data_IF_547236620447
#
_entry.id   IF_547236620447
#
_cell.length_a   1.000
_cell.length_b   1.000
_cell.length_c   1.000
_cell.angle_alpha   90.00
_cell.angle_beta   90.00
_cell.angle_gamma   90.00
#
_symmetry.space_group_name_H-M   'P 1'
#
loop_
_entity.id
_entity.type
_entity.pdbx_description
1 polymer ?
#
# COMPACT_ATOMS: atom_id res chain seq x y z
N UNK A 1 -5.69 20.51 -12.57
CA UNK A 1 -5.67 19.12 -12.21
C UNK A 1 -5.90 18.70 -11.22
N UNK A 2 -7.05 17.70 -11.03
CA UNK A 2 -7.36 17.53 -10.11
C UNK A 2 -6.88 16.15 -9.04
N UNK A 3 -6.01 16.85 -8.41
CA UNK A 3 -5.46 15.78 -7.29
C UNK A 3 -6.33 15.31 -6.69
N UNK A 4 -6.66 13.55 -6.62
CA UNK A 4 -7.37 12.49 -6.36
C UNK A 4 -6.93 12.37 -5.12
N UNK A 5 -7.94 12.13 -4.00
CA UNK A 5 -7.51 12.29 -2.33
C UNK A 5 -6.59 10.86 -1.97
N UNK A 6 -6.22 10.20 -3.50
CA UNK A 6 -5.22 8.86 -3.35
C UNK A 6 -3.69 9.73 -3.16
N UNK A 7 -3.59 10.68 -3.46
CA UNK A 7 -1.84 11.44 -3.57
C UNK A 7 -1.58 11.62 -2.05
N UNK A 8 -2.54 11.30 -0.68
CA UNK A 8 -1.95 11.32 0.81
C UNK A 8 -1.58 9.62 0.88
N UNK A 9 -2.03 8.75 0.32
CA UNK A 9 -0.84 7.48 0.59
C UNK A 9 0.35 7.33 -0.76
N UNK A 10 1.05 7.14 -0.05
CA UNK A 10 2.66 7.31 -0.90
C UNK A 10 2.47 5.90 -1.33
N UNK A 11 1.45 4.74 -1.58
CA UNK A 11 1.34 3.82 -2.19
C UNK A 11 0.59 3.92 -3.33
N UNK A 12 1.03 2.92 -4.30
CA UNK A 12 0.19 2.16 -5.39
C UNK A 12 -0.24 0.74 -5.45
N UNK A 13 -1.22 0.40 -5.73
CA UNK A 13 -2.06 -1.17 -5.38
C UNK A 13 -1.98 -1.76 -7.15
N UNK A 14 -1.70 -3.19 -7.11
CA UNK A 14 -1.62 -3.57 -8.40
C UNK A 14 -2.23 -5.25 -8.08
N UNK A 15 -2.72 -5.37 -9.30
CA UNK A 15 -3.34 -6.64 -8.86
C UNK A 15 -2.20 -7.58 -10.11
N UNK A 16 -1.35 -8.92 -10.12
CA UNK A 16 -1.21 -10.10 -10.72
C UNK A 16 -2.33 -10.46 -11.57
N UNK A 17 -2.34 -10.47 -12.73
CA UNK A 17 -3.66 -11.13 -13.71
C UNK A 17 -2.99 -12.69 -13.61
N UNK A 18 -2.12 -12.78 -13.47
CA UNK A 18 -1.67 -14.11 -13.82
C UNK A 18 -1.93 -14.77 -12.20
N UNK A 19 -1.70 -14.14 -10.82
CA UNK A 19 -1.84 -15.09 -9.74
C UNK A 19 -3.15 -13.96 -8.86
N UNK A 20 -4.23 -14.59 -8.25
CA UNK A 20 -5.11 -13.64 -7.72
C UNK A 20 -4.78 -14.47 -6.16
N UNK A 21 -3.67 -14.50 -5.52
CA UNK A 21 -3.25 -15.10 -4.30
C UNK A 21 -3.26 -13.79 -3.54
N UNK A 22 -2.60 -12.68 -4.12
CA UNK A 22 -1.52 -11.77 -3.68
C UNK A 22 -2.11 -10.23 -4.12
N UNK A 23 -1.89 -9.32 -3.50
CA UNK A 23 -2.11 -8.14 -3.75
C UNK A 23 -0.31 -7.77 -4.05
N UNK A 24 0.12 -6.49 -5.05
CA UNK A 24 1.17 -6.10 -5.20
C UNK A 24 1.28 -4.42 -4.94
N UNK A 25 2.23 -4.21 -4.15
CA UNK A 25 1.78 -2.64 -3.66
C UNK A 25 3.22 -2.02 -3.75
N UNK A 26 3.55 -0.88 -4.11
CA UNK A 26 4.69 -0.02 -4.33
C UNK A 26 4.67 1.30 -3.42
N UNK A 27 5.76 1.39 -2.82
CA UNK A 27 5.82 2.95 -2.38
C UNK A 27 7.37 3.41 -2.79
N UNK A 28 7.70 4.57 -2.71
CA UNK A 28 9.52 4.90 -2.56
C UNK A 28 10.00 4.10 -1.27
N UNK A 29 9.18 4.11 -0.19
CA UNK A 29 10.00 4.08 1.00
C UNK A 29 10.29 2.38 1.40
N UNK A 30 9.53 2.15 0.27
CA UNK A 30 9.47 0.35 0.73
C UNK A 30 9.95 -0.73 -0.37
N UNK A 31 9.71 0.31 -1.54
CA UNK A 31 10.23 -0.62 -3.32
C UNK A 31 8.57 -1.53 -3.69
N UNK A 32 8.79 -2.66 -3.87
CA UNK A 32 8.00 -3.82 -4.33
C UNK A 32 8.10 -4.37 -3.56
N UNK A 33 6.28 -4.83 -3.06
CA UNK A 33 5.94 -6.00 -1.96
C UNK A 33 4.76 -6.44 -2.43
N UNK A 34 5.11 -8.01 -2.09
CA UNK A 34 3.54 -8.97 -2.33
C UNK A 34 2.68 -8.76 -0.74
N UNK A 35 2.01 -8.96 -0.85
CA UNK A 35 1.10 -9.79 0.13
C UNK A 35 -0.31 -10.46 0.00
N UNK A 36 -0.84 -11.08 0.66
CA UNK A 36 -2.06 -11.94 0.70
C UNK A 36 -3.22 -11.25 0.56
N UNK A 37 -4.01 -11.38 -0.48
CA UNK A 37 -5.47 -10.98 -0.72
C UNK A 37 -6.73 -11.05 0.31
N UNK A 38 -6.01 -11.37 1.78
CA UNK A 38 -7.25 -11.55 2.63
C UNK A 38 -7.18 -10.57 3.80
N UNK A 39 -7.75 -10.70 4.86
CA UNK A 39 -7.82 -9.76 5.94
C UNK A 39 -6.78 -10.17 7.18
N UNK A 40 -5.80 -8.53 7.54
CA UNK A 40 -4.75 -8.40 7.49
C UNK A 40 -3.48 -9.02 7.00
N UNK A 41 -3.39 -9.53 5.55
CA UNK A 41 -2.48 -9.78 4.63
C UNK A 41 -1.84 -9.12 4.97
N UNK A 42 -1.03 -7.74 4.92
CA UNK A 42 -0.44 -7.20 5.04
C UNK A 42 0.94 -7.12 6.03
N UNK A 43 0.42 -7.52 6.74
CA UNK A 43 1.72 -8.22 8.16
C UNK A 43 2.51 -9.41 7.39
N UNK A 44 1.93 -9.86 6.45
CA UNK A 44 2.79 -11.20 5.67
C UNK A 44 3.58 -10.45 4.47
N UNK A 45 3.62 -9.66 4.13
CA UNK A 45 4.36 -9.24 3.05
C UNK A 45 5.91 -9.83 2.89
N UNK A 46 6.07 -9.52 1.98
CA UNK A 46 7.27 -10.04 1.30
C UNK A 46 8.08 -8.82 0.02
N UNK A 47 9.21 -8.64 0.38
CA UNK A 47 9.50 -8.29 -0.96
C UNK A 47 9.59 -8.94 -2.17
N UNK A 48 9.18 -8.09 -3.46
CA UNK A 48 9.81 -8.81 -4.79
C UNK A 48 10.85 -8.40 -5.25
N UNK A 49 11.78 -9.59 -5.92
CA UNK A 49 13.28 -9.22 -6.14
C UNK A 49 12.65 -8.61 -7.86
N UNK A 50 11.77 -9.32 -7.93
CA UNK A 50 11.72 -9.63 -9.60
C UNK A 50 10.73 -9.38 -9.84
N UNK A 51 10.02 -8.59 -10.79
CA UNK A 51 8.79 -8.22 -11.61
C UNK A 51 8.36 -8.36 -13.09
N UNK A 52 9.50 -9.22 -13.76
CA UNK A 52 9.63 -9.83 -15.13
C UNK A 52 8.62 -9.83 -15.60
N UNK A 53 8.31 -11.36 -14.59
CA UNK A 53 7.09 -12.31 -14.61
C UNK A 53 5.56 -11.96 -14.63
N UNK A 54 5.91 -10.50 -13.87
CA UNK A 54 4.10 -10.29 -13.32
C UNK A 54 3.34 -9.58 -13.97
N UNK A 55 2.15 -9.98 -14.71
CA UNK A 55 1.35 -8.91 -15.46
C UNK A 55 0.21 -7.97 -14.13
N UNK A 56 1.37 -6.84 -14.30
CA UNK A 56 0.77 -6.07 -13.34
C UNK A 56 -0.85 -5.04 -14.07
N UNK A 57 -1.65 -4.84 -13.19
CA UNK A 57 -2.87 -3.99 -13.48
C UNK A 57 -2.74 -3.25 -12.37
N UNK A 58 -2.61 -1.71 -12.37
CA UNK A 58 -3.07 -1.20 -11.38
C UNK A 58 -4.42 -0.90 -11.22
N UNK A 59 -4.56 -0.33 -9.36
CA UNK A 59 -6.12 -0.84 -9.14
C UNK A 59 -6.47 0.06 -7.91
N UNK A 60 -7.38 0.52 -7.54
CA UNK A 60 -7.68 1.58 -6.91
C UNK A 60 -7.46 1.03 -5.35
N UNK A 61 -6.85 1.50 -4.50
CA UNK A 61 -5.86 1.63 -3.22
C UNK A 61 -6.77 0.62 -2.14
N UNK A 62 -8.40 1.09 -2.31
CA UNK A 62 -9.54 1.28 -1.46
C UNK A 62 -9.87 -0.54 -2.19
N UNK A 63 -9.87 -1.33 -3.04
CA UNK A 63 -9.61 -2.67 -3.12
C UNK A 63 -8.71 -3.42 -1.93
N UNK A 64 -8.39 -2.75 -1.04
CA UNK A 64 -7.15 -3.35 -0.09
C UNK A 64 -8.17 -3.19 1.42
N UNK A 65 -9.08 -2.67 1.61
CA UNK A 65 -9.68 -2.29 2.59
C UNK A 65 -9.37 -3.19 4.10
N UNK A 66 -9.45 -3.82 4.23
CA UNK A 66 -9.40 -4.92 5.08
C UNK A 66 -7.77 -5.33 5.45
N UNK A 67 -6.92 -5.35 4.36
CA UNK A 67 -5.92 -5.59 4.56
C UNK A 67 -4.96 -5.50 5.52
N UNK A 68 -4.95 -3.90 6.23
CA UNK A 68 -4.29 -3.66 6.71
C UNK A 68 -3.11 -2.41 5.92
N UNK A 69 -3.07 -2.25 4.97
CA UNK A 69 -2.38 -1.65 3.63
C UNK A 69 -2.52 -0.28 3.95
N UNK A 70 -3.52 0.16 3.92
CA UNK A 70 -4.22 1.72 3.93
C UNK A 70 -4.02 2.24 5.62
N UNK A 71 -3.58 1.55 6.58
CA UNK A 71 -3.10 1.74 7.88
C UNK A 71 -1.67 2.04 8.08
N UNK A 72 -0.93 1.14 6.80
CA UNK A 72 0.63 1.50 7.31
C UNK A 72 0.77 2.54 6.24
N UNK A 73 -0.21 3.21 5.28
CA UNK A 73 0.24 4.00 4.56
C UNK A 73 -0.38 5.25 4.69
N UNK A 74 -1.38 5.36 5.49
CA UNK A 74 -2.05 6.53 6.39
C UNK A 74 -0.57 7.23 6.70
N UNK A 75 -0.42 8.33 6.11
CA UNK A 75 0.47 9.39 7.03
C UNK A 75 -0.24 9.36 8.49
N UNK A 76 0.63 9.23 9.26
CA UNK A 76 0.59 9.80 10.33
C UNK A 76 0.62 11.14 10.50
N UNK A 77 0.01 11.75 10.30
CA UNK A 77 -0.68 12.74 10.63
C UNK A 77 -0.99 13.02 12.51
N UNK A 78 0.17 12.75 12.55
CA UNK A 78 0.46 13.39 14.10
C UNK A 78 0.26 14.66 14.22
N UNK A 79 -0.69 15.55 14.79
CA UNK A 79 -0.77 16.80 15.24
C UNK A 79 0.51 16.90 16.06
N UNK A 80 1.22 17.75 15.62
CA UNK A 80 2.79 17.74 17.00
C UNK A 80 2.15 18.76 18.10
N UNK A 81 1.91 17.62 18.79
CA UNK A 81 1.46 17.67 20.22
C UNK A 81 2.54 19.19 21.04
N UNK A 82 1.87 20.31 21.07
CA UNK A 82 2.35 21.74 21.33
C UNK A 82 2.67 21.51 22.66
N UNK A 83 3.71 21.17 22.87
CA UNK A 83 4.19 20.99 24.10
C UNK A 83 4.76 22.63 24.57
N UNK A 84 3.90 23.28 24.60
CA UNK A 84 3.76 24.60 25.84
C UNK A 84 3.97 24.23 26.65
N UNK A 85 4.99 23.84 27.86
CA UNK A 85 4.98 24.16 29.19
C UNK A 85 6.61 25.09 29.62
N UNK A 86 6.61 26.24 30.07
CA UNK A 86 5.89 26.54 31.07
C UNK A 86 6.66 26.84 31.92
#
# INVERSE_FOLDING_TARGET
>A
MRRTKNDRLEAKLYRDTGHDGHWIAWSPKIGWVAFPARPNGWAQREPIAELDAMRLCEVPLARAFNTSLLEAFRRVVQPAAHTLSG
#
